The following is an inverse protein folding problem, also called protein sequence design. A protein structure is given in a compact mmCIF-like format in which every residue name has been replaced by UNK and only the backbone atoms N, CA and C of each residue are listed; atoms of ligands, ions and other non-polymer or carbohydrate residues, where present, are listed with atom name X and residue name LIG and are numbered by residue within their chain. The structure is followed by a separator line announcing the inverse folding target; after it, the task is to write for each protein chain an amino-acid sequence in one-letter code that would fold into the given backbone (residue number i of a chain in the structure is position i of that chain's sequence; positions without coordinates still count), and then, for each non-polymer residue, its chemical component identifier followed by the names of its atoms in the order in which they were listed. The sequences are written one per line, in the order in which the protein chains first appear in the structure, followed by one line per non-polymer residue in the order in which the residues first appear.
data_IF_999284156637
#
_entry.id   IF_999284156637
#
_cell.length_a   1.000
_cell.length_b   1.000
_cell.length_c   1.000
_cell.angle_alpha   90.00
_cell.angle_beta   90.00
_cell.angle_gamma   90.00
#
_symmetry.space_group_name_H-M   'P 1'
#
loop_
_entity.id
_entity.type
_entity.pdbx_description
1 polymer ?
#
# COMPACT_ATOMS: atom_id res chain seq x y z
N UNK A 1 19.80 25.47 0.02
CA UNK A 1 19.36 24.11 0.20
C UNK A 1 18.25 23.33 -0.25
N UNK A 2 19.37 22.52 -1.58
CA UNK A 2 18.34 22.45 -2.57
C UNK A 2 19.01 20.38 -2.69
N UNK A 3 19.27 19.77 -1.69
CA UNK A 3 19.71 18.56 -1.81
C UNK A 3 18.94 17.65 -1.68
N UNK A 4 17.84 17.59 -0.65
CA UNK A 4 17.05 16.89 -0.51
C UNK A 4 16.00 15.97 -1.38
N UNK A 5 15.41 16.77 -1.87
CA UNK A 5 14.70 16.38 -3.34
C UNK A 5 14.82 15.26 -4.31
N UNK A 6 16.46 14.90 -4.30
CA UNK A 6 17.22 14.69 -5.90
C UNK A 6 17.45 12.78 -4.77
N UNK A 7 17.75 12.41 -3.87
CA UNK A 7 17.73 11.32 -2.84
C UNK A 7 16.26 11.00 -3.09
N UNK A 8 15.23 11.17 -2.75
CA UNK A 8 13.49 10.95 -2.70
C UNK A 8 13.25 9.96 -3.84
N UNK A 9 13.69 10.65 -4.64
CA UNK A 9 13.44 10.26 -6.22
C UNK A 9 14.97 9.20 -6.57
N UNK A 10 15.79 8.84 -5.97
CA UNK A 10 16.63 7.99 -6.36
C UNK A 10 15.98 6.25 -5.91
N UNK A 11 15.43 6.86 -4.44
CA UNK A 11 14.61 5.91 -3.62
C UNK A 11 13.41 5.05 -4.72
N UNK A 12 12.75 5.56 -5.45
CA UNK A 12 11.51 4.88 -5.95
C UNK A 12 11.75 4.27 -7.18
N UNK A 13 13.48 4.34 -8.30
CA UNK A 13 14.26 3.47 -9.10
C UNK A 13 14.23 2.27 -8.89
N UNK A 14 13.88 1.92 -8.00
CA UNK A 14 13.85 -0.09 -7.64
C UNK A 14 12.95 -0.67 -8.72
N UNK A 15 11.56 -0.27 -9.52
CA UNK A 15 10.45 -0.97 -10.25
C UNK A 15 11.46 -0.68 -11.79
N UNK A 16 11.65 -1.77 -12.44
CA UNK A 16 11.36 -1.78 -13.98
C UNK A 16 10.71 -2.44 -14.72
N UNK A 17 9.77 -2.27 -14.64
CA UNK A 17 8.63 -3.02 -15.42
C UNK A 17 8.29 -4.36 -15.94
N UNK A 18 8.12 -4.52 -17.17
CA UNK A 18 8.49 -5.67 -17.52
C UNK A 18 10.00 -6.18 -17.97
N UNK A 19 10.11 -7.33 -17.18
CA UNK A 19 11.35 -7.45 -17.26
C UNK A 19 11.92 -9.12 -17.01
N UNK A 20 12.43 -9.65 -17.68
CA UNK A 20 12.93 -11.05 -17.83
C UNK A 20 13.39 -11.61 -16.44
N UNK A 21 13.59 -12.76 -16.27
CA UNK A 21 14.67 -12.80 -15.28
C UNK A 21 16.30 -13.05 -15.64
N UNK A 22 16.50 -13.50 -17.07
CA UNK A 22 17.59 -13.24 -17.38
C UNK A 22 18.00 -11.43 -17.22
N UNK A 23 17.19 -10.66 -18.11
CA UNK A 23 17.85 -9.21 -17.84
C UNK A 23 17.68 -8.81 -16.36
N UNK A 24 16.71 -9.22 -15.26
CA UNK A 24 16.63 -8.82 -14.35
C UNK A 24 18.21 -9.40 -13.38
N UNK A 25 19.02 -10.58 -13.69
CA UNK A 25 20.20 -11.21 -13.13
C UNK A 25 21.20 -9.89 -14.08
N UNK A 26 21.31 -10.43 -14.95
CA UNK A 26 22.30 -9.23 -15.69
C UNK A 26 22.17 -7.68 -15.06
N UNK A 27 21.26 -6.93 -14.62
CA UNK A 27 21.25 -5.57 -14.04
C UNK A 27 21.82 -5.99 -12.58
N UNK A 28 21.62 -6.80 -11.87
CA UNK A 28 22.21 -6.70 -10.75
C UNK A 28 23.85 -7.04 -10.90
N UNK A 29 23.82 -8.02 -11.54
CA UNK A 29 25.39 -8.09 -11.73
C UNK A 29 25.98 -6.83 -12.21
N UNK A 30 25.95 -5.91 -13.33
CA UNK A 30 25.28 -4.56 -13.34
C UNK A 30 26.34 -4.05 -12.66
N UNK A 31 24.81 -3.90 -11.45
CA UNK A 31 24.80 -2.46 -10.17
C UNK A 31 25.68 -2.91 -9.12
N UNK A 32 26.42 -4.03 -8.94
CA UNK A 32 27.35 -4.00 -8.08
C UNK A 32 28.06 -5.16 -7.04
N UNK A 33 26.71 -5.93 -7.57
CA UNK A 33 26.84 -7.14 -6.35
C UNK A 33 26.68 -7.33 -5.10
N UNK A 34 26.00 -6.50 -4.21
CA UNK A 34 26.00 -5.43 -3.42
C UNK A 34 25.19 -6.65 -2.62
N UNK A 35 25.48 -7.45 -1.21
CA UNK A 35 24.53 -7.67 -0.70
C UNK A 35 23.16 -6.74 -0.28
N UNK A 36 21.68 -7.27 -0.41
CA UNK A 36 21.02 -6.64 0.01
C UNK A 36 20.59 -5.87 -1.31
N UNK A 37 21.26 -5.60 -2.20
CA UNK A 37 21.07 -5.01 -3.63
C UNK A 37 19.51 -5.96 -4.36
N UNK A 38 18.45 -4.95 -4.41
CA UNK A 38 17.40 -5.67 -4.99
C UNK A 38 16.36 -4.55 -6.21
N UNK A 39 15.62 -5.33 -6.79
CA UNK A 39 15.24 -4.42 -7.90
C UNK A 39 13.43 -5.21 -8.00
N UNK A 40 12.55 -4.83 -8.48
CA UNK A 40 11.32 -5.22 -8.43
C UNK A 40 11.09 -5.35 -9.89
N UNK A 41 10.27 -6.64 -10.68
CA UNK A 41 10.02 -6.28 -12.16
C UNK A 41 8.28 -7.05 -12.38
N UNK A 42 8.12 -6.91 -13.19
CA UNK A 42 6.55 -7.45 -13.65
C UNK A 42 6.89 -8.53 -14.31
N UNK A 43 6.80 -9.36 -14.18
CA UNK A 43 6.68 -11.16 -14.95
C UNK A 43 5.77 -10.98 -16.28
N UNK A 44 6.67 -11.16 -17.38
CA UNK A 44 6.59 -10.88 -18.85
C UNK A 44 5.33 -12.29 -18.76
N UNK A 45 5.66 -13.58 -17.83
CA UNK A 45 5.35 -14.63 -18.38
C UNK A 45 3.41 -14.80 -17.69
N UNK A 46 3.14 -14.11 -16.21
CA UNK A 46 1.78 -13.58 -15.53
C UNK A 46 1.33 -12.36 -15.36
N UNK A 47 0.66 -11.80 -16.54
CA UNK A 47 0.35 -10.40 -16.52
C UNK A 47 -0.53 -10.24 -15.18
N UNK A 48 0.34 -8.82 -14.24
CA UNK A 48 -0.11 -8.52 -12.90
C UNK A 48 0.07 -9.36 -11.75
N UNK A 49 1.32 -10.41 -12.23
CA UNK A 49 2.64 -10.77 -11.36
C UNK A 49 3.83 -9.97 -11.09
N UNK A 50 4.42 -9.87 -9.57
CA UNK A 50 5.36 -9.13 -9.58
C UNK A 50 6.44 -9.94 -9.01
N UNK A 51 7.39 -9.87 -9.65
CA UNK A 51 8.70 -10.34 -8.88
C UNK A 51 10.35 -9.65 -8.31
N UNK A 52 10.04 -9.81 -7.10
CA UNK A 52 11.54 -9.07 -6.47
C UNK A 52 12.49 -10.05 -7.08
N UNK A 53 13.67 -9.28 -7.24
CA UNK A 53 14.88 -9.85 -7.26
C UNK A 53 15.89 -9.43 -6.24
N UNK A 54 16.42 -10.26 -5.64
CA UNK A 54 17.71 -9.78 -4.73
C UNK A 54 18.71 -10.79 -4.86
N UNK A 55 19.72 -10.14 -4.60
CA UNK A 55 21.11 -9.84 -4.68
C UNK A 55 21.59 -10.41 -2.95
N UNK A 56 22.06 -11.92 -3.01
CA UNK A 56 22.65 -12.50 -1.94
C UNK A 56 23.70 -13.54 -1.93
N UNK A 57 25.17 -12.76 -1.49
CA UNK A 57 26.29 -13.99 -1.24
C UNK A 57 25.98 -14.51 -2.46
N UNK A 58 26.78 -13.88 -3.82
CA UNK A 58 26.77 -13.77 -4.96
C UNK A 58 25.85 -14.77 -5.89
N UNK A 59 24.71 -14.62 -4.87
CA UNK A 59 23.25 -15.57 -6.24
C UNK A 59 22.11 -14.70 -6.57
N UNK A 60 21.48 -14.30 -7.34
CA UNK A 60 20.70 -13.96 -7.47
C UNK A 60 18.84 -14.36 -6.61
N UNK A 61 18.52 -14.05 -6.09
CA UNK A 61 17.03 -14.61 -5.34
C UNK A 61 16.33 -14.23 -6.06
N UNK A 62 15.00 -14.48 -6.61
CA UNK A 62 13.72 -14.00 -7.34
C UNK A 62 12.56 -14.67 -6.50
N UNK A 63 11.83 -13.80 -5.72
CA UNK A 63 10.44 -14.16 -4.72
C UNK A 63 9.39 -14.02 -5.68
N UNK A 64 8.40 -14.58 -5.52
CA UNK A 64 7.30 -14.40 -6.33
C UNK A 64 6.78 -13.27 -5.67
N UNK A 65 5.70 -12.27 -5.73
CA UNK A 65 5.10 -11.44 -5.33
C UNK A 65 3.49 -11.95 -6.42
N UNK A 66 2.85 -12.30 -5.25
CA UNK A 66 1.04 -13.01 -5.67
C UNK A 66 0.30 -11.37 -5.47
N UNK A 67 -0.54 -11.43 -6.38
CA UNK A 67 -1.46 -9.76 -6.12
C UNK A 67 -2.85 -11.20 -5.54
N UNK A 68 -3.40 -10.04 -4.08
CA UNK A 68 -4.66 -10.62 -4.01
C UNK A 68 -5.90 -9.68 -3.78
N UNK A 69 -6.84 -10.29 -4.31
CA UNK A 69 -7.83 -8.96 -4.03
C UNK A 69 -7.69 -7.63 -5.25
N UNK A 70 -8.02 -6.59 -4.30
CA UNK A 70 -7.91 -5.31 -5.04
C UNK A 70 -6.96 -4.69 -4.86
N UNK A 71 -5.75 -4.88 -3.77
CA UNK A 71 -4.84 -4.07 -3.37
C UNK A 71 -3.73 -4.77 -2.69
N UNK A 72 -3.94 -6.00 -2.13
CA UNK A 72 -3.15 -6.32 -1.52
C UNK A 72 -1.54 -7.46 -2.59
N UNK A 73 -0.88 -7.38 -1.59
CA UNK A 73 0.44 -7.83 -2.24
C UNK A 73 1.10 -8.83 -1.55
N UNK A 74 1.84 -10.03 -1.46
CA UNK A 74 1.81 -10.72 -0.47
C UNK A 74 3.46 -11.59 -1.56
N UNK A 75 5.03 -11.67 -0.83
CA UNK A 75 5.41 -12.55 -1.65
C UNK A 75 5.65 -13.88 -0.74
N UNK A 76 5.67 -14.86 -1.84
CA UNK A 76 5.10 -16.11 -1.76
C UNK A 76 4.31 -16.86 -0.98
N UNK A 77 4.41 -17.10 0.40
CA UNK A 77 3.55 -17.59 1.41
C UNK A 77 3.49 -16.62 2.66
N UNK A 78 4.02 -15.41 2.55
CA UNK A 78 4.47 -14.00 3.30
C UNK A 78 2.83 -13.46 3.95
N UNK A 79 3.68 -12.57 4.76
CA UNK A 79 2.57 -11.28 5.03
C UNK A 79 1.92 -10.55 4.08
N UNK A 80 0.55 -10.06 3.85
CA UNK A 80 -0.03 -9.61 3.12
C UNK A 80 -0.25 -7.72 3.15
N UNK A 81 0.44 -7.13 2.27
CA UNK A 81 0.94 -5.70 2.02
C UNK A 81 -0.44 -5.03 1.69
N UNK A 82 -1.13 -3.89 1.51
CA UNK A 82 -1.61 -3.10 0.70
C UNK A 82 -0.39 -2.04 0.71
N UNK A 83 0.04 -2.32 -0.58
CA UNK A 83 0.95 -1.71 -2.03
C UNK A 83 2.03 -2.34 -2.09
N UNK A 84 3.00 -2.24 -3.16
CA UNK A 84 4.15 -2.83 -2.90
C UNK A 84 5.34 -1.95 -2.45
N UNK A 85 5.32 -0.44 -2.30
CA UNK A 85 5.99 0.24 -1.38
C UNK A 85 5.77 0.02 -0.07
N UNK A 86 4.51 -0.31 0.28
CA UNK A 86 4.76 -1.08 2.02
C UNK A 86 5.67 -2.04 1.94
N UNK A 87 5.24 -3.16 1.08
CA UNK A 87 5.52 -4.29 1.14
C UNK A 87 7.22 -4.05 0.82
N UNK A 88 7.79 -3.23 0.01
CA UNK A 88 9.58 -3.12 -0.03
C UNK A 88 9.88 -2.24 1.56
N UNK A 89 9.10 -1.41 1.78
CA UNK A 89 9.52 -0.54 2.61
C UNK A 89 9.56 -1.68 4.00
N UNK A 90 8.23 -2.59 4.18
CA UNK A 90 8.57 -3.45 5.73
C UNK A 90 10.02 -4.35 5.12
N UNK A 91 10.41 -4.50 4.22
CA UNK A 91 11.49 -5.70 3.74
C UNK A 91 12.74 -5.18 4.05
N UNK A 92 12.95 -3.87 3.94
CA UNK A 92 13.92 -3.21 4.31
C UNK A 92 14.41 -2.71 5.87
N UNK A 93 13.34 -2.83 6.25
CA UNK A 93 13.40 -2.99 8.21
C UNK A 93 13.96 -4.24 8.66
N UNK A 94 13.33 -5.67 7.76
CA UNK A 94 13.47 -6.82 8.25
C UNK A 94 13.11 -7.29 7.23
N UNK A 95 14.01 -8.87 7.31
CA UNK A 95 14.30 -9.86 6.04
C UNK A 95 12.98 -10.70 5.95
N UNK A 96 12.41 -11.08 6.80
CA UNK A 96 11.24 -11.56 7.38
C UNK A 96 10.56 -12.70 6.58
N UNK A 97 11.77 -13.26 6.22
CA UNK A 97 12.21 -14.38 5.52
C UNK A 97 13.02 -14.71 4.14
N UNK A 98 13.14 -13.08 3.77
CA UNK A 98 14.30 -13.06 2.43
C UNK A 98 15.60 -13.50 2.74
N UNK A 99 16.64 -13.72 1.90
CA UNK A 99 17.83 -14.36 2.11
C UNK A 99 18.97 -13.29 2.99
N UNK A 100 18.32 -11.55 2.73
CA UNK A 100 18.68 -10.89 3.48
C UNK A 100 17.98 -10.00 3.41
N UNK A 101 17.78 -8.64 4.08
CA UNK A 101 16.84 -7.47 4.28
C UNK A 101 17.06 -6.85 2.59
N UNK A 102 16.35 -6.01 2.67
CA UNK A 102 16.75 -5.03 1.48
C UNK A 102 17.36 -3.75 1.51
N UNK A 103 18.42 -3.41 1.30
CA UNK A 103 19.57 -2.52 1.29
C UNK A 103 19.81 -1.59 0.25
N UNK A 104 19.60 -1.72 -0.51
CA UNK A 104 20.07 -0.81 -2.28
C UNK A 104 19.53 -1.27 -3.02
N UNK A 105 18.59 -0.28 -3.75
CA UNK A 105 17.82 -0.42 -4.98
C UNK A 105 18.81 -0.24 -6.30
N UNK A 106 18.37 -1.04 -7.14
CA UNK A 106 19.42 -1.01 -9.03
C UNK A 106 19.00 0.16 -9.63
N UNK A 107 19.52 0.92 -9.33
CA UNK A 107 19.62 2.03 -9.65
C UNK A 107 19.30 1.90 -11.80
N UNK A 108 17.96 2.51 -12.23
CA UNK A 108 18.27 1.93 -13.49
C UNK A 108 16.66 2.09 -13.69
N UNK A 109 15.46 2.26 -12.86
CA UNK A 109 13.96 2.16 -13.24
C UNK A 109 13.81 2.70 -14.06
N UNK A 110 13.37 2.82 -15.49
CA UNK A 110 13.03 3.69 -16.36
C UNK A 110 11.25 4.21 -16.23
N UNK A 111 10.83 3.67 -15.00
CA UNK A 111 9.28 4.38 -15.06
C UNK A 111 8.80 3.70 -12.73
N UNK A 112 8.40 4.83 -12.61
CA UNK A 112 7.81 4.72 -11.06
C UNK A 112 7.15 3.30 -11.27
N UNK A 113 6.69 2.42 -10.32
CA UNK A 113 5.85 1.90 -10.14
C UNK A 113 4.35 1.99 -10.56
N UNK A 114 3.41 1.02 -11.22
CA UNK A 114 2.34 1.68 -11.52
C UNK A 114 1.31 2.31 -10.47
N UNK A 115 0.71 2.90 -10.80
CA UNK A 115 -0.20 3.60 -9.58
C UNK A 115 -0.73 2.28 -8.55
N UNK A 116 -1.13 1.82 -9.07
CA UNK A 116 -1.96 0.67 -8.35
C UNK A 116 -1.21 -0.57 -7.66
N UNK A 117 0.12 -0.65 -8.03
CA UNK A 117 1.14 -0.55 -7.10
C UNK A 117 1.79 0.24 -5.64
N UNK A 118 1.78 1.54 -6.05
CA UNK A 118 1.78 2.39 -5.30
C UNK A 118 0.77 2.25 -3.52
N UNK A 119 0.89 2.64 -2.85
CA UNK A 119 0.27 3.07 -1.84
C UNK A 119 0.52 4.63 -2.52
N UNK A 120 -0.20 5.11 -2.98
CA UNK A 120 -0.41 6.77 -2.47
C UNK A 120 -0.67 6.66 -1.48
N UNK A 121 0.17 6.92 -0.37
CA UNK A 121 -0.47 7.24 1.05
C UNK A 121 -1.16 8.66 0.65
N UNK A 122 -1.16 9.15 -0.27
CA UNK A 122 -1.62 10.43 -0.58
C UNK A 122 -3.01 10.33 -0.98
N UNK A 123 -3.74 9.20 -2.24
CA UNK A 123 -4.59 9.02 -2.65
C UNK A 123 -5.44 8.30 -1.37
N UNK A 124 -4.96 7.34 -0.86
CA UNK A 124 -5.60 6.42 0.15
C UNK A 124 -6.07 7.42 1.28
N UNK A 125 -5.10 7.89 2.17
CA UNK A 125 -5.20 8.93 3.13
C UNK A 125 -6.03 9.73 2.84
N UNK A 126 -6.14 10.45 1.37
CA UNK A 126 -7.04 11.71 1.14
C UNK A 126 -7.87 11.35 0.92
N UNK A 127 -8.35 10.08 0.37
CA UNK A 127 -9.74 9.36 0.29
C UNK A 127 -10.30 8.91 1.50
N UNK A 128 -9.73 8.79 2.36
CA UNK A 128 -10.03 8.26 3.26
C UNK A 128 -10.75 9.87 4.43
N UNK A 129 -9.81 10.78 4.42
CA UNK A 129 -10.05 11.81 4.86
C UNK A 129 -11.13 12.54 4.44
N UNK A 130 -11.20 12.40 3.33
CA UNK A 130 -12.49 12.97 2.32
C UNK A 130 -13.43 12.17 2.48
N UNK A 131 -13.48 11.18 3.04
CA UNK A 131 -14.74 10.13 3.67
C UNK A 131 -14.93 10.82 4.85
N UNK A 132 -14.19 10.80 5.59
CA UNK A 132 -14.23 11.26 7.16
C UNK A 132 -14.88 12.76 7.03
N UNK A 133 -14.35 13.83 6.16
CA UNK A 133 -14.87 15.34 5.69
C UNK A 133 -16.70 14.97 5.50
N UNK A 134 -16.96 13.95 4.62
CA UNK A 134 -18.13 13.70 4.12
C UNK A 134 -18.91 13.68 5.39
N UNK A 135 -18.44 12.31 5.70
CA UNK A 135 -19.38 11.77 6.87
C UNK A 135 -19.57 12.92 8.16
N UNK A 136 -18.47 13.73 8.53
CA UNK A 136 -18.84 14.67 9.15
C UNK A 136 -19.73 16.15 8.81
N UNK A 137 -19.72 16.33 8.08
CA UNK A 137 -20.66 17.31 6.73
C UNK A 137 -21.88 16.05 6.60
N UNK A 138 -22.30 15.02 6.93
CA UNK A 138 -23.67 14.48 6.46
C UNK A 138 -23.82 14.98 5.18
N UNK A 139 -22.85 15.05 4.25
CA UNK A 139 -22.95 14.87 2.73
C UNK A 139 -23.45 13.42 2.39
N UNK A 140 -24.20 12.85 1.89
CA UNK A 140 -24.85 11.69 1.29
C UNK A 140 -24.26 11.25 -0.29
N UNK A 141 -24.34 12.19 -0.74
CA UNK A 141 -24.08 12.58 -2.39
C UNK A 141 -22.05 12.16 -2.26
N UNK A 142 -21.46 13.27 -1.72
CA UNK A 142 -20.16 12.77 -1.91
C UNK A 142 -19.85 11.98 -0.79
N UNK A 143 -20.27 11.09 0.11
CA UNK A 143 -19.97 9.99 0.47
C UNK A 143 -20.08 8.67 -0.29
N UNK A 144 -21.19 8.80 -1.29
CA UNK A 144 -21.78 7.84 -2.37
C UNK A 144 -20.45 7.76 -3.75
N UNK A 145 -20.02 9.18 -3.94
CA UNK A 145 -18.94 9.33 -4.95
C UNK A 145 -17.58 9.15 -4.27
N UNK A 146 -17.20 9.15 -2.64
CA UNK A 146 -16.27 8.73 -2.60
C UNK A 146 -16.28 6.90 -2.35
N UNK A 147 -16.94 6.57 -2.22
CA UNK A 147 -17.35 5.19 -1.41
C UNK A 147 -17.51 4.14 -3.22
N UNK A 148 -17.86 4.91 -4.24
CA UNK A 148 -17.49 4.47 -5.89
C UNK A 148 -15.84 4.40 -6.30
N UNK A 149 -15.06 4.64 -5.42
CA UNK A 149 -13.05 4.71 -5.66
C UNK A 149 -13.27 2.92 -5.49
N UNK A 150 -12.56 2.47 -6.70
CA UNK A 150 -12.63 1.14 -6.41
C UNK A 150 -10.92 0.89 -5.33
N UNK A 151 -10.31 2.02 -4.99
CA UNK A 151 -9.14 2.37 -4.11
C UNK A 151 -9.49 2.50 -2.50
N UNK A 152 -10.80 3.29 -1.93
CA UNK A 152 -11.23 3.43 -0.72
C UNK A 152 -11.22 2.27 0.15
N UNK A 153 -10.54 2.63 1.19
CA UNK A 153 -10.55 1.68 2.26
C UNK A 153 -11.87 2.25 3.53
N UNK A 154 -12.65 1.84 3.51
CA UNK A 154 -13.68 2.05 4.54
C UNK A 154 -13.59 2.10 5.73
N UNK A 155 -12.58 1.12 6.21
CA UNK A 155 -12.22 1.23 7.94
C UNK A 155 -10.53 1.63 7.67
N UNK A 156 -10.56 2.95 6.94
CA UNK A 156 -9.45 3.46 7.50
C UNK A 156 -10.14 4.47 8.92
N UNK A 157 -8.98 4.86 9.64
CA UNK A 157 -9.50 4.99 11.05
C UNK A 157 -8.33 6.99 10.76
N UNK A 158 -8.68 7.71 11.32
CA UNK A 158 -8.37 9.07 11.87
C UNK A 158 -6.61 9.10 12.56
N UNK A 159 -6.69 10.19 13.34
CA UNK A 159 -5.53 10.75 14.33
C UNK A 159 -6.24 9.90 15.77
N UNK A 160 -7.25 9.72 16.16
CA UNK A 160 -8.01 9.59 16.65
C UNK A 160 -8.77 7.77 16.86
N UNK A 161 -8.10 7.10 15.88
CA UNK A 161 -8.24 5.70 15.85
C UNK A 161 -9.73 5.76 14.79
N UNK A 162 -10.47 6.58 14.84
CA UNK A 162 -12.05 6.21 14.46
C UNK A 162 -12.40 6.20 13.00
N UNK A 163 -13.23 5.57 12.71
CA UNK A 163 -13.27 5.11 10.97
C UNK A 163 -14.59 5.95 10.96
N UNK A 164 -14.93 6.09 9.63
CA UNK A 164 -16.20 6.90 8.76
C UNK A 164 -17.42 6.88 9.88
N UNK A 165 -17.74 5.39 9.98
CA UNK A 165 -19.05 4.96 10.74
C UNK A 165 -18.70 5.66 12.25
N UNK A 166 -17.57 5.88 12.90
CA UNK A 166 -18.12 6.60 14.18
C UNK A 166 -17.70 7.90 14.19
N UNK A 167 -17.14 8.72 13.13
CA UNK A 167 -17.88 10.22 12.62
C UNK A 167 -19.21 10.35 12.35
N UNK A 168 -19.45 9.33 11.20
CA UNK A 168 -21.05 9.55 10.86
C UNK A 168 -21.93 9.31 12.25
N UNK A 169 -22.16 8.14 12.81
CA UNK A 169 -22.88 7.78 14.13
C UNK A 169 -22.56 8.77 15.27
N UNK A 170 -21.38 9.74 15.62
CA UNK A 170 -21.12 10.94 16.35
C UNK A 170 -21.57 12.19 15.78
N UNK A 171 -22.19 12.17 14.74
CA UNK A 171 -22.72 13.25 14.30
C UNK A 171 -24.27 13.21 13.56
N UNK A 172 -24.67 12.19 14.38
CA UNK A 172 -26.21 11.50 14.11
C UNK A 172 -26.86 11.37 12.37
N UNK A 173 -25.61 11.05 11.70
CA UNK A 173 -26.40 11.27 10.63
C UNK A 173 -26.84 9.77 9.81
N UNK A 174 -27.81 9.39 10.40
CA UNK A 174 -28.41 8.21 9.60
C UNK A 174 -27.71 7.61 8.44
N UNK A 175 -28.78 8.73 7.43
CA UNK A 175 -28.58 8.57 5.85
C UNK A 175 -26.72 8.05 5.44
N UNK A 176 -25.97 8.53 5.90
CA UNK A 176 -24.48 8.43 5.72
C UNK A 176 -24.00 6.95 6.52
N UNK A 177 -24.70 6.81 7.67
CA UNK A 177 -24.76 5.70 8.38
C UNK A 177 -25.03 4.43 7.35
N UNK A 178 -26.60 4.34 6.75
CA UNK A 178 -26.92 3.52 6.21
C UNK A 178 -25.82 3.06 4.88
N UNK A 179 -25.41 4.03 4.05
CA UNK A 179 -24.42 4.04 2.68
C UNK A 179 -23.66 3.36 3.38
N UNK A 180 -22.52 3.55 4.38
CA UNK A 180 -21.43 2.78 5.32
C UNK A 180 -21.88 1.50 5.56
N UNK A 181 -22.83 0.90 6.13
CA UNK A 181 -23.49 -0.48 6.21
C UNK A 181 -23.43 -0.82 4.73
N UNK A 182 -24.32 -0.44 3.72
CA UNK A 182 -24.45 -1.11 2.32
C UNK A 182 -22.71 -1.59 1.80
N UNK A 183 -22.14 -0.69 1.82
CA UNK A 183 -20.76 -1.27 1.44
C UNK A 183 -19.75 -2.01 2.63
N UNK A 184 -19.92 -2.44 3.89
CA UNK A 184 -20.24 -3.72 4.57
C UNK A 184 -18.98 -3.04 5.59
N UNK A 185 -19.10 -1.53 6.23
CA UNK A 185 -18.12 -1.18 6.95
C UNK A 185 -18.47 -2.19 8.65
N UNK A 186 -17.52 -2.25 8.85
CA UNK A 186 -17.43 -2.98 10.50
C UNK A 186 -18.08 -2.64 11.64
N UNK A 187 -18.96 -2.28 12.50
CA UNK A 187 -20.00 -1.83 13.34
C UNK A 187 -19.24 -2.37 14.47
N UNK A 188 -17.90 -3.28 15.01
CA UNK A 188 -17.99 -3.36 15.99
C UNK A 188 -16.17 -2.78 16.03
N UNK A 189 -15.76 -2.03 15.09
CA UNK A 189 -14.53 -0.74 14.69
C UNK A 189 -14.19 -0.43 16.37
N UNK A 190 -13.03 -0.23 16.42
CA UNK A 190 -12.77 0.15 18.07
C UNK A 190 -11.83 0.82 17.97
N UNK A 191 -12.51 2.72 18.26
CA UNK A 191 -11.42 3.66 18.47
C UNK A 191 -10.17 3.49 19.55
N UNK A 192 -9.27 4.66 19.16
CA UNK A 192 -8.13 4.42 20.74
C UNK A 192 -8.62 5.04 21.90
N UNK A 193 -10.13 5.14 22.33
CA UNK A 193 -10.83 5.40 23.44
C UNK A 193 -11.27 3.75 23.62
N UNK A 194 -11.37 3.03 22.67
CA UNK A 194 -12.05 1.67 22.59
C UNK A 194 -13.57 1.61 22.61
N UNK A 195 -13.81 3.02 22.01
CA UNK A 195 -15.67 2.84 21.97
C UNK A 195 -16.00 2.19 20.89
N UNK A 196 -17.21 1.58 20.35
CA UNK A 196 -17.76 1.38 19.03
C UNK A 196 -18.31 2.63 18.76
N UNK A 197 -18.51 2.61 17.20
CA UNK A 197 -19.29 3.40 16.60
C UNK A 197 -20.57 3.93 17.07
N UNK A 198 -21.42 2.76 17.81
CA UNK A 198 -22.44 3.10 18.57
C UNK A 198 -22.15 3.68 19.82
N UNK A 199 -21.63 3.68 20.63
CA UNK A 199 -21.07 3.98 21.64
C UNK A 199 -20.85 5.45 21.61
N UNK A 200 -20.21 5.74 20.56
CA UNK A 200 -19.84 7.54 20.56
C UNK A 200 -20.97 8.27 19.69
N UNK A 201 -22.43 7.49 19.16
CA UNK A 201 -23.10 7.97 18.95
C UNK A 201 -24.34 8.67 20.04
N UNK A 202 -24.33 8.40 21.25
CA UNK A 202 -25.11 7.74 22.32
C UNK A 202 -25.04 8.98 23.23
N UNK A 203 -24.23 10.07 23.12
CA UNK A 203 -24.08 11.32 23.76
C UNK A 203 -25.23 12.25 23.63
#
# INVERSE_FOLDING_TARGET
MISDQASQRKDMLWFHGKLSRDQAYRLLIEAGQQDGLFLVRESTNAPGSFVLSLWNEHTAFHYQIRHHGHCHFSIDEGPLFAGLDTLVNYYREQAGGLATKLVRCCGGGRSPPPSLCQTQPSITVELGRNLHRACEAGDDTEVHRVLQDPNINIEFMNDEGATSLHVACKKGHEAVVWILLEYNANVNSRDNEGRTPLMVGIC
#
